data_IF_865975791029
#
_entry.id   IF_865975791029
#
_cell.length_a   1.000
_cell.length_b   1.000
_cell.length_c   1.000
_cell.angle_alpha   90.00
_cell.angle_beta   90.00
_cell.angle_gamma   90.00
#
_symmetry.space_group_name_H-M   'P 1'
#
loop_
_entity.id
_entity.type
_entity.pdbx_description
1 polymer ?
#
# COMPACT_ATOMS: atom_id res chain seq x y z
N UNK A 1 6.25 -9.25 22.83
CA UNK A 1 7.22 -9.48 21.67
C UNK A 1 7.60 -8.76 20.39
N UNK A 2 8.98 -8.79 20.52
CA UNK A 2 9.52 -7.49 19.43
C UNK A 2 9.51 -8.49 17.96
N UNK A 3 8.99 -8.03 17.36
CA UNK A 3 9.32 -8.82 15.82
C UNK A 3 9.71 -7.99 15.24
N UNK A 4 11.10 -8.37 15.20
CA UNK A 4 11.93 -7.40 13.70
C UNK A 4 10.99 -7.27 12.43
N UNK A 5 11.07 -5.54 11.61
CA UNK A 5 10.66 -5.71 10.57
C UNK A 5 11.13 -6.56 9.89
N UNK A 6 10.25 -7.10 8.85
CA UNK A 6 11.06 -7.80 7.98
C UNK A 6 11.15 -6.97 6.77
N UNK A 7 11.95 -7.85 5.88
CA UNK A 7 12.95 -6.96 4.78
C UNK A 7 12.59 -7.24 3.35
N UNK A 8 12.66 -6.56 2.71
CA UNK A 8 12.33 -6.55 1.22
C UNK A 8 13.57 -7.93 0.75
N UNK A 9 14.15 -8.06 1.11
CA UNK A 9 14.99 -9.57 1.19
C UNK A 9 14.66 -11.12 1.51
N UNK A 10 13.95 -10.67 2.94
CA UNK A 10 13.19 -11.82 3.38
C UNK A 10 11.84 -12.17 2.63
N UNK A 11 11.51 -11.58 2.05
CA UNK A 11 10.65 -11.58 0.72
C UNK A 11 10.75 -12.44 -0.44
N UNK A 12 11.90 -11.60 -0.52
CA UNK A 12 12.59 -12.22 -1.83
C UNK A 12 13.08 -13.66 -1.31
N UNK A 13 13.21 -13.92 -0.59
CA UNK A 13 13.98 -15.28 -0.02
C UNK A 13 12.85 -16.18 0.04
N UNK A 14 11.67 -16.21 0.66
CA UNK A 14 10.23 -16.76 0.39
C UNK A 14 9.91 -16.87 -0.80
N UNK A 15 9.63 -16.32 -1.58
CA UNK A 15 9.27 -16.47 -3.01
C UNK A 15 10.36 -17.37 -3.46
N UNK A 16 11.52 -17.38 -3.50
CA UNK A 16 12.26 -18.30 -4.14
C UNK A 16 12.04 -19.69 -3.37
N UNK A 17 12.10 -20.02 -2.26
CA UNK A 17 12.32 -20.72 -2.00
C UNK A 17 10.61 -21.86 -2.66
N UNK A 18 9.36 -20.93 -2.67
CA UNK A 18 8.00 -21.31 -3.16
C UNK A 18 8.18 -21.39 -4.21
N UNK A 19 9.24 -21.32 -5.50
CA UNK A 19 9.01 -21.46 -6.90
C UNK A 19 9.71 -22.59 -6.91
N UNK A 20 10.57 -23.34 -5.59
CA UNK A 20 11.86 -24.51 -6.18
C UNK A 20 10.64 -25.54 -5.54
N UNK A 21 9.85 -25.76 -4.93
CA UNK A 21 8.78 -26.75 -3.92
C UNK A 21 8.14 -27.45 -5.54
N UNK A 22 7.43 -26.84 -6.28
CA UNK A 22 6.41 -27.60 -7.32
C UNK A 22 7.34 -27.77 -8.26
N UNK A 23 8.48 -28.08 -8.46
CA UNK A 23 9.40 -28.45 -9.93
C UNK A 23 10.22 -30.15 -9.49
N UNK A 24 10.01 -30.08 -8.33
CA UNK A 24 10.61 -31.47 -7.64
C UNK A 24 9.58 -32.54 -8.18
N UNK A 25 8.15 -33.27 -8.93
CA UNK A 25 8.05 -34.29 -9.31
C UNK A 25 8.03 -34.71 -10.25
N UNK A 26 9.08 -34.44 -10.93
CA UNK A 26 8.95 -35.80 -12.47
C UNK A 26 10.31 -35.04 -13.31
N UNK A 27 11.45 -36.05 -12.73
CA UNK A 27 12.69 -36.56 -13.56
C UNK A 27 13.57 -37.67 -12.95
N UNK A 28 12.98 -38.94 -13.31
CA UNK A 28 13.83 -39.76 -13.34
C UNK A 28 13.62 -40.59 -14.60
N UNK A 29 14.88 -40.76 -15.22
CA UNK A 29 15.17 -41.56 -16.51
C UNK A 29 16.01 -41.35 -17.48
N UNK A 30 17.32 -41.30 -17.75
CA UNK A 30 18.22 -42.19 -18.79
C UNK A 30 18.46 -40.35 -19.34
N UNK A 31 20.22 -40.27 -18.96
CA UNK A 31 21.33 -40.34 -19.54
C UNK A 31 21.64 -39.36 -20.83
N UNK A 32 22.39 -38.30 -20.87
CA UNK A 32 24.01 -38.44 -21.55
C UNK A 32 24.60 -37.28 -20.95
N UNK A 33 25.63 -37.35 -20.96
CA UNK A 33 26.37 -35.85 -20.48
C UNK A 33 26.48 -34.77 -21.28
N UNK A 34 25.87 -33.96 -21.52
CA UNK A 34 26.15 -32.37 -22.07
C UNK A 34 26.56 -31.45 -21.33
N UNK A 35 27.63 -30.94 -21.49
CA UNK A 35 27.85 -29.60 -20.15
C UNK A 35 27.06 -28.39 -20.76
N UNK A 36 25.87 -28.37 -20.05
CA UNK A 36 25.09 -26.94 -20.73
C UNK A 36 25.96 -26.41 -19.65
N UNK A 37 26.71 -25.50 -19.65
CA UNK A 37 26.89 -23.90 -18.77
C UNK A 37 25.43 -23.49 -18.46
N UNK A 38 25.40 -23.32 -17.08
CA UNK A 38 23.96 -22.84 -16.41
C UNK A 38 24.28 -21.11 -16.60
N UNK A 39 24.13 -20.92 -17.59
CA UNK A 39 24.08 -19.18 -17.57
C UNK A 39 22.46 -19.16 -16.35
N UNK A 40 23.36 -18.71 -15.03
CA UNK A 40 22.74 -18.60 -14.33
C UNK A 40 21.14 -17.20 -14.34
N UNK A 41 20.43 -16.93 -14.24
CA UNK A 41 19.53 -16.49 -14.87
C UNK A 41 19.10 -15.04 -13.28
N UNK A 42 19.66 -13.87 -14.29
CA UNK A 42 18.61 -12.65 -13.52
C UNK A 42 17.85 -12.10 -13.27
N UNK A 43 17.25 -12.40 -13.78
CA UNK A 43 15.15 -12.37 -14.60
C UNK A 43 14.04 -12.51 -13.14
N UNK A 44 14.34 -13.09 -12.15
CA UNK A 44 13.93 -13.03 -10.94
C UNK A 44 13.65 -12.33 -10.36
N UNK A 45 15.21 -11.63 -9.70
CA UNK A 45 15.48 -10.31 -9.39
C UNK A 45 14.85 -8.89 -9.92
N UNK A 46 14.87 -9.22 -11.34
CA UNK A 46 14.52 -7.97 -12.49
C UNK A 46 13.23 -7.77 -11.71
N UNK A 47 11.82 -9.01 -12.17
CA UNK A 47 11.02 -8.88 -11.75
C UNK A 47 10.14 -8.33 -10.67
N UNK A 48 10.79 -8.91 -9.68
CA UNK A 48 10.78 -8.34 -7.96
C UNK A 48 11.04 -7.00 -7.98
N UNK A 49 12.16 -6.43 -8.67
CA UNK A 49 12.04 -4.76 -8.65
C UNK A 49 11.65 -4.27 -9.18
N UNK A 50 10.77 -4.74 -10.19
CA UNK A 50 9.99 -3.96 -11.17
C UNK A 50 8.76 -3.60 -10.61
N UNK A 51 8.49 -5.05 -9.62
CA UNK A 51 7.09 -4.91 -9.50
C UNK A 51 7.14 -3.97 -7.97
N UNK A 52 8.02 -3.66 -7.03
CA UNK A 52 8.62 -3.01 -6.13
C UNK A 52 8.50 -1.30 -6.42
N UNK A 53 8.66 -1.02 -7.56
CA UNK A 53 8.76 0.07 -8.25
C UNK A 53 7.60 0.42 -8.86
N UNK A 54 6.98 -0.81 -9.37
CA UNK A 54 5.51 -0.27 -9.48
C UNK A 54 4.61 0.20 -8.50
N UNK A 55 4.92 -0.16 -6.82
CA UNK A 55 3.97 -0.33 -5.95
C UNK A 55 4.63 1.14 -5.32
N UNK A 56 5.96 1.59 -5.54
CA UNK A 56 6.20 2.58 -4.89
C UNK A 56 6.32 3.81 -5.70
N UNK A 57 5.82 3.78 -6.89
CA UNK A 57 5.75 4.77 -8.63
C UNK A 57 4.47 4.46 -9.47
N UNK A 58 3.70 4.19 -8.42
CA UNK A 58 2.33 3.97 -9.40
C UNK A 58 1.82 5.35 -9.77
N UNK A 59 1.70 5.98 -10.97
CA UNK A 59 0.97 7.35 -11.07
C UNK A 59 -0.22 7.40 -10.85
N UNK A 60 -0.81 6.59 -11.07
CA UNK A 60 -1.96 6.79 -10.04
C UNK A 60 -2.56 6.76 -8.94
N UNK A 61 -1.44 6.46 -8.23
CA UNK A 61 -2.15 6.12 -6.70
C UNK A 61 -2.14 7.67 -6.16
N UNK A 62 -2.47 8.03 -5.37
CA UNK A 62 -2.52 9.34 -4.20
C UNK A 62 -1.54 9.30 -3.67
N UNK A 63 -0.71 10.61 -3.45
CA UNK A 63 0.53 10.93 -3.14
C UNK A 63 -0.14 12.25 -2.45
N UNK A 64 0.60 12.36 -0.80
CA UNK A 64 1.13 13.67 -0.02
C UNK A 64 2.12 13.62 0.88
N UNK A 65 2.15 14.44 1.67
CA UNK A 65 3.72 14.66 1.99
C UNK A 65 4.53 15.43 1.32
N UNK A 66 5.38 15.12 1.55
CA UNK A 66 6.89 15.91 0.03
C UNK A 66 6.64 15.27 -0.96
N UNK A 67 5.82 15.25 -1.92
CA UNK A 67 6.30 14.67 -3.29
C UNK A 67 7.43 14.46 -3.68
N UNK A 68 8.31 15.73 -3.64
CA UNK A 68 10.21 15.28 -3.99
C UNK A 68 10.70 14.82 -2.78
N UNK A 69 10.28 13.75 -1.59
CA UNK A 69 10.94 13.47 -0.35
C UNK A 69 11.38 12.31 -1.19
N UNK A 70 13.03 12.13 -0.61
CA UNK A 70 13.62 11.23 -0.28
C UNK A 70 13.84 9.73 0.27
N UNK A 71 12.92 9.58 0.94
CA UNK A 71 12.09 9.09 1.41
C UNK A 71 10.68 8.23 1.07
N UNK A 72 10.11 7.16 0.48
CA UNK A 72 8.83 7.12 0.22
C UNK A 72 8.85 5.82 1.04
N UNK A 73 6.93 6.19 1.82
CA UNK A 73 6.36 5.40 2.23
C UNK A 73 5.29 5.22 1.65
N UNK A 74 4.81 3.61 1.68
CA UNK A 74 3.41 3.55 1.14
C UNK A 74 2.67 2.73 1.88
N UNK A 75 1.20 3.23 2.04
CA UNK A 75 0.39 2.48 3.26
C UNK A 75 -0.53 1.65 2.67
N UNK A 76 -0.80 0.74 2.91
CA UNK A 76 -2.17 0.39 2.16
C UNK A 76 -2.80 0.37 3.47
N UNK A 77 -4.29 0.31 3.44
CA UNK A 77 -5.28 1.25 4.09
C UNK A 77 -6.93 0.68 3.98
N UNK A 78 -7.47 0.33 4.84
CA UNK A 78 -8.69 0.47 4.75
C UNK A 78 -9.87 1.31 5.89
N UNK A 79 -10.88 1.98 4.91
CA UNK A 79 -11.45 3.05 6.17
C UNK A 79 -12.29 2.43 6.66
N UNK A 80 -12.65 1.18 7.01
CA UNK A 80 -13.43 0.59 8.06
C UNK A 80 -12.66 -0.14 8.98
N UNK A 81 -11.23 -0.40 8.63
CA UNK A 81 -9.99 -0.66 9.83
C UNK A 81 -9.92 0.27 10.65
N UNK A 82 -10.26 -0.38 12.32
CA UNK A 82 -10.10 0.52 13.36
C UNK A 82 -8.59 0.52 13.37
N UNK A 83 -7.40 -0.26 13.57
CA UNK A 83 -5.79 0.18 13.28
C UNK A 83 -5.53 1.32 12.01
N UNK A 84 -6.38 1.26 10.69
CA UNK A 84 -6.00 2.34 9.92
C UNK A 84 -6.45 3.94 10.43
N UNK A 85 -7.67 3.86 11.62
CA UNK A 85 -8.46 5.14 11.92
C UNK A 85 -7.23 5.33 13.49
N UNK A 86 -6.83 4.58 14.30
CA UNK A 86 -5.82 4.72 15.27
C UNK A 86 -4.48 5.10 14.74
N UNK A 87 -4.34 4.54 13.56
CA UNK A 87 -2.75 5.07 12.87
C UNK A 87 -2.33 6.43 12.15
N UNK A 88 -3.94 6.57 11.67
CA UNK A 88 -3.46 8.04 10.69
C UNK A 88 -3.12 9.28 11.06
N UNK A 89 -3.96 9.42 12.28
CA UNK A 89 -2.83 11.11 12.98
C UNK A 89 -1.79 11.02 13.10
N UNK A 90 -1.15 9.36 13.82
CA UNK A 90 0.24 9.09 14.58
C UNK A 90 1.04 9.07 13.28
N UNK A 91 0.79 8.82 11.92
CA UNK A 91 1.12 8.84 10.46
C UNK A 91 1.85 10.18 10.20
N UNK A 92 0.30 10.85 10.01
CA UNK A 92 0.46 12.55 9.47
C UNK A 92 1.14 12.95 10.50
N UNK A 93 1.17 12.92 11.69
CA UNK A 93 2.21 14.05 12.72
C UNK A 93 3.37 13.69 12.09
N UNK A 94 4.07 12.28 12.34
CA UNK A 94 5.34 12.05 11.66
C UNK A 94 5.42 12.69 10.56
N UNK A 95 5.17 12.24 9.48
CA UNK A 95 5.42 12.67 8.03
C UNK A 95 5.08 14.73 7.92
N UNK A 96 4.70 15.09 8.81
CA UNK A 96 4.76 16.46 9.06
C UNK A 96 6.34 17.01 9.47
N UNK A 97 6.06 15.93 10.32
CA UNK A 97 7.75 16.72 11.13
C UNK A 97 8.97 16.67 10.59
N UNK A 98 8.53 15.51 9.95
CA UNK A 98 10.03 15.12 9.09
C UNK A 98 9.75 16.00 7.80
N UNK A 99 9.28 16.18 6.87
CA UNK A 99 9.09 17.26 6.03
C UNK A 99 9.80 16.33 4.78
N UNK A 100 10.11 15.21 4.90
CA UNK A 100 11.00 14.68 3.26
C UNK A 100 10.67 13.42 3.27
N UNK A 101 9.22 12.92 3.39
CA UNK A 101 8.92 11.97 3.30
C UNK A 101 7.85 11.81 2.41
N UNK A 102 7.56 11.08 0.91
CA UNK A 102 6.62 10.62 0.22
C UNK A 102 5.74 9.83 0.52
N UNK A 103 4.52 10.24 0.62
CA UNK A 103 3.59 9.24 1.05
C UNK A 103 2.69 8.74 0.01
N UNK A 104 2.73 7.47 -0.42
CA UNK A 104 1.87 6.70 -1.27
C UNK A 104 0.41 5.90 -0.89
N UNK A 105 -0.62 6.16 -1.30
CA UNK A 105 -1.62 5.69 -0.41
C UNK A 105 -1.96 4.70 -1.36
N UNK A 106 -2.55 3.24 -0.87
CA UNK A 106 -2.75 2.04 -1.58
C UNK A 106 -4.54 1.85 -0.39
N UNK A 107 -5.46 2.74 -1.30
CA UNK A 107 -6.89 2.35 -0.76
C UNK A 107 -7.04 0.14 -1.22
N UNK A 108 -6.94 -0.21 0.18
CA UNK A 108 -7.26 -1.46 0.29
C UNK A 108 -8.58 -1.85 0.82
N UNK A 109 -9.73 -1.92 0.09
CA UNK A 109 -10.96 -2.18 0.59
C UNK A 109 -11.51 -3.62 1.13
N UNK A 110 -11.06 -4.42 2.29
CA UNK A 110 -10.92 -5.69 2.74
C UNK A 110 -12.06 -6.06 4.02
N UNK A 111 -12.15 -4.88 4.39
CA UNK A 111 -12.86 -5.37 5.52
C UNK A 111 -14.33 -5.04 5.93
N UNK A 112 -14.99 -4.28 5.17
CA UNK A 112 -16.39 -4.37 4.65
C UNK A 112 -17.21 -4.40 3.20
N UNK A 113 -18.20 -4.59 3.08
CA UNK A 113 -18.83 -3.97 1.28
C UNK A 113 -18.72 -2.55 1.40
N UNK A 114 -19.07 -1.51 2.12
CA UNK A 114 -18.85 -0.11 2.03
C UNK A 114 -17.68 0.44 2.22
N UNK A 115 -16.32 -0.13 2.50
CA UNK A 115 -14.84 -0.09 2.68
C UNK A 115 -14.79 0.40 0.97
N UNK A 116 -15.19 -0.15 0.13
CA UNK A 116 -15.15 0.07 -1.35
C UNK A 116 -15.70 1.22 -1.90
N UNK A 117 -16.91 1.79 -1.20
CA UNK A 117 -17.61 3.21 -1.01
C UNK A 117 -16.31 4.45 -0.55
N UNK A 118 -15.65 3.90 0.78
CA UNK A 118 -14.84 4.94 1.10
C UNK A 118 -13.50 4.77 0.23
N UNK A 119 -13.32 4.46 -0.15
CA UNK A 119 -12.03 3.72 -1.25
C UNK A 119 -12.03 4.51 -2.41
N UNK A 120 -13.18 4.66 -2.88
CA UNK A 120 -13.79 5.52 -4.27
C UNK A 120 -14.05 6.72 -3.94
N UNK A 121 -14.89 7.24 -2.64
CA UNK A 121 -15.09 8.68 -2.86
C UNK A 121 -13.96 9.08 -2.43
N UNK A 122 -12.64 8.68 -1.60
CA UNK A 122 -11.15 9.16 -1.76
C UNK A 122 -10.32 8.98 -3.13
N UNK A 123 -10.30 8.05 -4.09
CA UNK A 123 -9.76 8.46 -5.14
C UNK A 123 -10.85 9.15 -6.31
N UNK A 124 -11.59 9.56 -5.96
CA UNK A 124 -12.25 10.49 -7.07
C UNK A 124 -12.08 12.25 -6.20
N UNK A 125 -11.86 11.86 -5.87
CA UNK A 125 -11.44 13.12 -4.90
C UNK A 125 -9.66 14.12 -5.56
N UNK A 126 -8.98 12.73 -5.51
CA UNK A 126 -7.53 12.80 -5.71
C UNK A 126 -8.06 13.63 -7.57
N UNK A 127 -9.09 13.81 -7.82
CA UNK A 127 -9.32 13.98 -9.31
C UNK A 127 -9.63 15.56 -9.16
N UNK A 128 -9.48 16.03 -8.17
CA UNK A 128 -9.41 17.64 -7.87
C UNK A 128 -8.56 18.11 -6.90
N UNK A 129 -7.54 17.52 -6.29
CA UNK A 129 -6.63 17.64 -5.43
C UNK A 129 -7.00 17.35 -4.08
N UNK A 130 -8.00 16.81 -4.11
CA UNK A 130 -8.44 16.93 -2.27
C UNK A 130 -8.73 15.64 -1.74
N UNK A 131 -7.38 14.52 -2.23
CA UNK A 131 -7.62 13.11 -1.66
C UNK A 131 -7.39 13.00 -0.49
N UNK A 132 -6.28 13.44 0.64
CA UNK A 132 -5.72 14.23 1.48
C UNK A 132 -7.03 14.87 2.32
N UNK A 133 -7.78 15.34 1.86
CA UNK A 133 -8.76 16.25 2.73
C UNK A 133 -9.72 15.19 3.32
N UNK A 134 -10.39 14.08 1.98
CA UNK A 134 -11.35 13.25 2.32
C UNK A 134 -10.87 12.26 2.82
N UNK A 135 -9.34 11.70 2.60
CA UNK A 135 -8.70 10.39 3.46
C UNK A 135 -8.76 10.66 5.44
N UNK A 136 -8.90 12.03 5.18
CA UNK A 136 -8.76 12.39 6.81
C UNK A 136 -9.65 12.77 7.27
N UNK A 137 -10.85 12.73 6.95
CA UNK A 137 -12.61 12.99 6.55
C UNK A 137 -13.03 11.34 7.25
N UNK A 138 -12.43 10.48 6.11
CA UNK A 138 -12.93 9.04 6.69
C UNK A 138 -12.30 8.61 7.63
N UNK A 139 -11.16 8.85 7.61
CA UNK A 139 -10.02 7.89 8.99
C UNK A 139 -10.90 9.04 10.18
N UNK A 140 -11.63 10.14 10.30
CA UNK A 140 -11.64 10.41 11.55
C UNK A 140 -13.32 9.95 12.21
N UNK A 141 -14.04 9.30 11.24
CA UNK A 141 -15.57 8.96 11.51
C UNK A 141 -15.20 8.14 12.76
N UNK A 142 -15.87 7.92 13.62
CA UNK A 142 -15.55 7.73 15.37
C UNK A 142 -16.44 6.03 15.01
N UNK A 143 -17.25 5.84 14.56
CA UNK A 143 -18.16 4.50 14.22
C UNK A 143 -16.58 3.40 13.26
N UNK A 144 -17.35 2.27 14.12
CA UNK A 144 -16.09 1.31 13.86
C UNK A 144 -16.09 0.38 12.33
N UNK A 145 -17.69 0.60 12.02
CA UNK A 145 -17.52 0.13 10.75
C UNK A 145 -18.59 1.08 10.15
N UNK A 146 -18.03 2.43 9.54
CA UNK A 146 -18.89 3.29 8.88
C UNK A 146 -20.08 2.66 7.51
N UNK A 147 -21.13 3.09 7.24
CA UNK A 147 -21.86 2.82 6.11
C UNK A 147 -21.73 3.76 5.36
N UNK A 148 -22.36 3.43 4.00
CA UNK A 148 -21.85 4.15 2.52
C UNK A 148 -22.28 5.88 3.41
N UNK A 149 -23.71 6.19 3.48
CA UNK A 149 -24.02 7.37 3.49
C UNK A 149 -23.14 7.84 4.63
N UNK A 150 -22.72 7.23 5.63
CA UNK A 150 -22.02 8.02 6.78
C UNK A 150 -20.77 8.44 5.96
N UNK A 151 -19.89 8.10 5.42
CA UNK A 151 -18.81 7.85 4.67
C UNK A 151 -19.09 9.57 3.73
N UNK A 152 -20.19 9.46 2.90
CA UNK A 152 -20.52 10.02 2.03
C UNK A 152 -20.87 11.46 2.41
N UNK A 153 -21.43 11.56 3.79
CA UNK A 153 -21.64 12.50 4.76
C UNK A 153 -20.54 13.06 5.21
N UNK A 154 -19.63 12.53 5.72
CA UNK A 154 -18.00 12.89 6.21
C UNK A 154 -17.47 13.76 5.02
N UNK A 155 -17.55 13.11 4.11
CA UNK A 155 -16.80 13.91 2.58
C UNK A 155 -17.64 14.81 2.36
N UNK A 156 -18.82 14.80 2.30
CA UNK A 156 -20.01 16.42 2.33
C UNK A 156 -19.55 17.51 3.00
N UNK A 157 -19.31 17.28 3.82
CA UNK A 157 -18.56 18.02 5.33
C UNK A 157 -17.51 18.78 5.01
N UNK A 158 -16.43 18.23 4.35
CA UNK A 158 -15.11 18.24 3.81
C UNK A 158 -14.89 20.23 3.04
N UNK A 159 -16.07 20.47 2.52
CA UNK A 159 -16.08 21.59 1.92
C UNK A 159 -15.28 21.41 0.39
N UNK A 160 -15.22 20.21 0.09
CA UNK A 160 -14.60 19.56 -1.56
C UNK A 160 -15.77 19.80 -2.36
N UNK A 161 -15.80 19.73 -3.23
CA UNK A 161 -16.70 20.30 -5.01
C UNK A 161 -17.42 18.49 -4.74
N UNK A 162 -18.31 18.34 -3.95
CA UNK A 162 -19.20 17.04 -3.45
C UNK A 162 -19.90 17.00 -4.98
N UNK A 163 -20.14 17.39 -5.91
CA UNK A 163 -21.15 17.46 -7.06
C UNK A 163 -19.87 16.82 -8.43
N UNK A 164 -18.55 17.40 -8.36
CA UNK A 164 -17.47 17.17 -9.00
C UNK A 164 -17.13 16.07 -8.78
N UNK A 165 -16.68 15.39 -7.59
CA UNK A 165 -16.41 14.39 -7.08
C UNK A 165 -17.48 13.25 -7.61
N UNK A 166 -18.95 13.63 -7.36
CA UNK A 166 -20.32 12.61 -8.07
C UNK A 166 -19.92 11.92 -9.54
N UNK A 167 -19.31 13.11 -10.04
CA UNK A 167 -19.58 13.28 -11.67
C UNK A 167 -17.96 12.69 -11.82
N UNK A 168 -16.68 12.58 -11.19
CA UNK A 168 -15.81 12.20 -11.41
C UNK A 168 -15.82 10.28 -11.34
N UNK A 169 -16.52 10.31 -9.71
CA UNK A 169 -17.19 9.22 -9.62
C UNK A 169 -17.60 7.91 -10.86
N UNK A 170 -18.78 8.38 -11.14
CA UNK A 170 -19.52 7.85 -12.74
C UNK A 170 -18.28 8.07 -14.30
N UNK A 171 -17.98 8.96 -13.91
CA UNK A 171 -16.69 9.17 -15.67
C UNK A 171 -16.01 8.47 -15.27
N UNK A 172 -14.76 7.86 -14.69
CA UNK A 172 -13.97 7.40 -14.05
C UNK A 172 -14.10 5.87 -13.34
N UNK A 173 -15.35 5.87 -13.37
CA UNK A 173 -15.76 4.32 -12.45
C UNK A 173 -14.60 3.36 -13.19
N UNK A 174 -14.08 2.79 -14.05
CA UNK A 174 -13.57 1.73 -14.88
C UNK A 174 -11.90 1.87 -14.18
N UNK A 175 -11.61 3.63 -14.19
CA UNK A 175 -10.07 3.85 -13.47
C UNK A 175 -9.99 3.50 -12.11
N UNK A 176 -11.15 3.80 -11.23
CA UNK A 176 -11.05 3.91 -9.91
C UNK A 176 -11.30 2.52 -9.41
N UNK A 177 -11.65 1.57 -10.27
CA UNK A 177 -11.94 0.47 -9.94
C UNK A 177 -10.97 -0.87 -10.46
N UNK A 178 -10.08 -0.02 -11.45
CA UNK A 178 -8.64 -0.55 -12.31
C UNK A 178 -7.64 -0.40 -10.42
N UNK A 179 -7.86 0.45 -9.91
CA UNK A 179 -6.93 0.89 -9.21
C UNK A 179 -6.93 0.33 -7.58
N UNK A 180 -8.20 0.32 -7.41
CA UNK A 180 -8.70 -0.82 -6.26
C UNK A 180 -8.12 -2.13 -6.43
N UNK A 181 -8.38 -2.76 -7.56
CA UNK A 181 -8.12 -3.89 -7.89
C UNK A 181 -6.32 -4.09 -7.74
N UNK A 182 -5.56 -3.01 -8.77
CA UNK A 182 -4.12 -3.28 -8.85
C UNK A 182 -3.98 -3.14 -7.12
N UNK A 183 -4.09 -2.03 -6.31
CA UNK A 183 -3.85 -2.26 -5.24
C UNK A 183 -4.10 -3.82 -3.93
N UNK A 184 -5.27 -4.64 -4.89
CA UNK A 184 -4.87 -5.77 -3.74
C UNK A 184 -4.22 -6.71 -4.52
N UNK A 185 -4.01 -6.27 -5.70
CA UNK A 185 -3.18 -7.64 -6.41
C UNK A 185 -1.52 -7.18 -5.86
N UNK A 186 -1.37 -5.86 -5.91
CA UNK A 186 0.14 -5.58 -5.24
C UNK A 186 0.14 -6.12 -3.81
N UNK A 187 -0.90 -5.93 -3.14
CA UNK A 187 -0.83 -6.18 -1.36
C UNK A 187 -0.77 -7.67 -1.02
N UNK A 188 -1.58 -8.62 -2.12
CA UNK A 188 -1.42 -10.06 -2.36
C UNK A 188 0.11 -10.47 -2.99
N UNK A 189 0.84 -9.73 -3.73
CA UNK A 189 1.96 -9.83 -3.79
C UNK A 189 3.13 -10.08 -3.10
N UNK A 190 2.74 -9.17 -2.05
CA UNK A 190 3.31 -8.83 -0.91
C UNK A 190 3.18 -9.70 0.35
N UNK A 191 2.00 -10.83 0.60
CA UNK A 191 1.60 -11.86 1.30
C UNK A 191 1.03 -10.96 2.45
N UNK A 192 0.46 -9.70 2.41
CA UNK A 192 -0.23 -8.93 3.01
C UNK A 192 -1.59 -9.58 3.66
N UNK A 193 -1.38 -9.87 4.58
CA UNK A 193 -3.39 -10.81 5.61
C UNK A 193 -4.23 -9.47 5.88
N UNK A 194 -3.42 -8.12 6.06
CA UNK A 194 -4.72 -7.42 6.73
C UNK A 194 -4.04 -5.47 6.66
N UNK A 195 -5.11 -4.85 6.68
CA UNK A 195 -4.59 -3.65 7.17
C UNK A 195 -3.89 -2.91 8.43
N UNK A 196 -4.00 -1.97 8.64
CA UNK A 196 -3.23 -1.02 7.84
C UNK A 196 -1.81 -2.03 7.61
N UNK A 197 -0.83 -2.00 6.59
CA UNK A 197 0.78 -2.13 6.43
C UNK A 197 1.35 -1.19 5.54
N UNK A 198 2.78 -1.23 5.71
CA UNK A 198 3.57 -0.39 5.59
C UNK A 198 5.03 -0.51 4.77
N UNK A 199 5.14 0.35 3.24
CA UNK A 199 6.20 -0.17 2.94
C UNK A 199 7.12 1.23 3.30
N UNK A 200 8.05 1.18 3.88
CA UNK A 200 8.96 2.35 4.37
C UNK A 200 10.59 2.20 4.12
N UNK A 201 11.04 2.75 2.95
CA UNK A 201 11.92 2.23 2.12
C UNK A 201 12.37 0.93 1.68
N UNK A 202 13.03 -0.01 2.31
CA UNK A 202 12.97 -1.22 2.25
C UNK A 202 12.36 -2.17 3.45
N UNK A 203 11.79 -1.50 3.55
CA UNK A 203 11.26 -2.47 5.12
C UNK A 203 9.54 -2.83 4.96
N UNK A 204 9.43 -3.89 4.67
CA UNK A 204 7.32 -3.82 4.76
C UNK A 204 7.52 -4.12 6.78
N UNK A 205 6.05 -3.68 6.42
CA UNK A 205 5.76 -3.21 8.40
C UNK A 205 4.39 -3.82 8.28
N UNK A 206 3.83 -5.00 8.59
CA UNK A 206 2.28 -5.26 8.64
C UNK A 206 2.11 -5.29 10.03
N UNK A 207 0.68 -4.32 10.09
CA UNK A 207 -0.35 -3.59 11.38
C UNK A 207 0.21 -2.35 12.05
N UNK A 208 -0.32 -2.06 12.89
CA UNK A 208 -0.74 -0.97 13.35
C UNK A 208 0.75 -0.35 14.13
N UNK A 209 1.11 0.92 13.42
CA UNK A 209 2.06 1.82 14.06
C UNK A 209 1.05 2.38 14.72
N UNK A 210 2.12 2.62 15.74
CA UNK A 210 1.29 3.06 17.43
C UNK A 210 1.46 4.52 17.76
N UNK A 211 2.43 5.34 17.49
CA UNK A 211 2.61 6.85 17.59
C UNK A 211 3.61 7.24 16.75
N UNK A 212 3.89 8.42 16.26
CA UNK A 212 4.59 9.33 15.84
C UNK A 212 6.20 9.05 15.93
N UNK A 213 6.39 8.43 17.39
CA UNK A 213 7.82 8.18 17.45
C UNK A 213 8.40 6.61 17.07
N UNK A 214 7.13 5.91 17.05
CA UNK A 214 7.60 4.78 16.42
C UNK A 214 7.81 4.89 14.58
N UNK A 215 7.07 5.49 13.78
CA UNK A 215 6.98 6.32 12.75
C UNK A 215 8.40 6.71 12.35
N UNK A 216 9.14 7.98 13.39
CA UNK A 216 10.48 8.69 13.17
C UNK A 216 11.43 7.60 13.39
N UNK A 217 11.04 6.61 14.10
CA UNK A 217 12.31 5.85 14.51
C UNK A 217 12.02 4.81 12.94
N UNK A 218 11.00 4.40 12.50
CA UNK A 218 10.90 3.73 11.11
C UNK A 218 11.94 4.31 9.81
N UNK A 219 11.52 5.99 10.18
CA UNK A 219 12.11 6.51 9.19
C UNK A 219 13.99 6.75 9.30
N UNK A 220 14.50 6.58 10.05
CA UNK A 220 15.91 7.14 10.74
C UNK A 220 16.04 6.00 9.78
N UNK A 221 15.93 4.52 10.46
CA UNK A 221 16.16 3.13 10.11
C UNK A 221 16.48 3.17 8.53
N UNK A 222 15.01 3.52 8.38
CA UNK A 222 15.39 3.24 6.32
C UNK A 222 15.86 3.93 5.83
N UNK A 223 16.65 5.20 6.13
CA UNK A 223 17.30 6.17 5.56
C UNK A 223 18.86 5.56 6.28
N UNK A 224 19.11 4.92 6.89
CA UNK A 224 20.47 4.25 7.06
C UNK A 224 20.87 3.01 6.19
N UNK A 225 19.83 2.77 5.55
CA UNK A 225 20.45 1.62 4.51
C UNK A 225 19.74 1.88 3.05
N UNK A 226 19.87 3.33 2.84
CA UNK A 226 19.97 3.83 1.58
C UNK A 226 21.22 3.88 0.76
#
# INVERSE_FOLDING_TARGET
>A
MNERPITMNDIRNRADEAGFASLRRRAFLLGSLSAVSAAAFPAAASANSLRLEMILRDPAAPVSGNPAGKLTMVTFLDYNCPWCKKTAVPMRDAVLKDGDIRVVYKDWPIITKDSVEGARLALAANYQGGYEIVHHALMAIKARRAEADEMRAAVRATGIDFARLESDLKSRETEINALIERNHEQAMSLQLTGTPAFIIGKFLVPGAIRSAEEFTSLFEKAREQV
#
